data_IF_631071271148
#
_entry.id   IF_631071271148
#
_cell.length_a   1.000
_cell.length_b   1.000
_cell.length_c   1.000
_cell.angle_alpha   90.00
_cell.angle_beta   90.00
_cell.angle_gamma   90.00
#
_symmetry.space_group_name_H-M   'P 1'
#
loop_
_entity.id
_entity.type
_entity.pdbx_description
1 polymer ?
#
# COMPACT_ATOMS: atom_id res chain seq x y z
N UNK A 1 27.58 7.37 -15.08
CA UNK A 1 25.99 7.04 -14.61
C UNK A 1 25.88 7.89 -16.17
N UNK A 2 25.07 7.08 -16.88
CA UNK A 2 24.55 7.40 -17.66
C UNK A 2 23.13 8.11 -17.57
N UNK A 3 22.70 9.09 -18.18
CA UNK A 3 21.13 9.88 -18.06
C UNK A 3 20.51 8.85 -18.24
N UNK A 4 19.35 9.17 -17.62
CA UNK A 4 18.44 8.34 -17.84
C UNK A 4 16.80 9.10 -18.15
N UNK A 5 16.08 8.83 -18.94
CA UNK A 5 14.81 9.74 -19.54
C UNK A 5 14.36 9.27 -18.67
N UNK A 6 12.77 10.12 -17.82
CA UNK A 6 12.16 9.90 -17.65
C UNK A 6 10.82 9.39 -18.47
N UNK A 7 10.28 8.15 -17.96
CA UNK A 7 8.90 7.27 -18.17
C UNK A 7 7.99 7.85 -17.60
N UNK A 8 6.70 7.31 -18.16
CA UNK A 8 5.42 7.57 -17.90
C UNK A 8 4.53 6.60 -18.38
N UNK A 9 3.98 4.90 -18.13
CA UNK A 9 3.79 4.49 -18.60
C UNK A 9 2.15 4.18 -18.38
N UNK A 10 0.79 4.12 -19.00
CA UNK A 10 -0.02 3.99 -18.49
C UNK A 10 -0.28 2.29 -18.63
N UNK A 11 -1.42 2.04 -17.77
CA UNK A 11 -1.40 0.41 -17.04
C UNK A 11 -2.78 0.47 -16.82
N UNK A 12 -3.00 -1.16 -17.29
CA UNK A 12 -4.69 -1.54 -16.76
C UNK A 12 -4.36 -2.13 -15.29
N UNK A 13 -5.72 -2.62 -14.91
CA UNK A 13 -5.84 -2.88 -14.05
C UNK A 13 -4.84 -4.26 -13.82
N UNK A 14 -4.90 -5.13 -14.44
CA UNK A 14 -3.89 -6.45 -14.57
C UNK A 14 -2.08 -6.14 -14.40
N UNK A 15 -1.69 -5.28 -15.24
CA UNK A 15 -0.72 -5.03 -15.24
C UNK A 15 -0.12 -4.24 -13.62
N UNK A 16 -1.05 -3.35 -13.39
CA UNK A 16 -0.90 -2.66 -11.97
C UNK A 16 -0.94 -3.62 -11.12
N UNK A 17 -1.18 -4.28 -10.84
CA UNK A 17 -1.47 -5.50 -9.88
C UNK A 17 0.18 -6.17 -9.95
N UNK A 18 0.41 -6.63 -11.22
CA UNK A 18 1.73 -6.94 -11.30
C UNK A 18 2.74 -6.42 -11.22
N UNK A 19 2.77 -5.02 -11.37
CA UNK A 19 3.60 -4.30 -10.91
C UNK A 19 3.51 -4.26 -9.33
N UNK A 20 2.07 -3.78 -8.59
CA UNK A 20 2.73 -3.86 -7.38
C UNK A 20 2.56 -4.78 -6.18
N UNK A 21 2.05 -6.03 -6.59
CA UNK A 21 2.46 -7.36 -6.03
C UNK A 21 4.00 -7.46 -5.07
N UNK A 22 5.12 -7.57 -5.97
CA UNK A 22 6.24 -7.72 -5.84
C UNK A 22 7.16 -6.33 -4.61
N UNK A 23 5.74 -5.02 -4.75
CA UNK A 23 6.19 -4.45 -4.19
C UNK A 23 6.03 -3.90 -2.24
N UNK A 24 6.86 -4.25 -1.69
CA UNK A 24 6.31 -4.50 -0.64
C UNK A 24 6.21 -2.77 0.50
N UNK A 25 7.27 -1.96 0.09
CA UNK A 25 7.68 -0.89 0.39
C UNK A 25 6.71 0.22 0.08
N UNK A 26 5.44 1.09 0.62
CA UNK A 26 4.70 2.35 0.04
C UNK A 26 4.62 3.17 1.37
N UNK A 27 4.17 4.58 0.62
CA UNK A 27 3.50 5.59 1.46
C UNK A 27 1.90 5.77 1.81
N UNK A 28 1.65 5.47 2.68
CA UNK A 28 0.08 5.37 2.53
C UNK A 28 -0.23 6.67 2.86
N UNK A 29 -0.81 7.48 1.87
CA UNK A 29 -1.68 8.94 2.41
C UNK A 29 -3.48 9.24 3.07
N UNK A 30 -3.66 9.68 4.12
CA UNK A 30 -5.05 9.48 4.29
C UNK A 30 -5.12 11.54 4.81
N UNK A 31 -6.52 11.87 4.80
CA UNK A 31 -6.96 13.19 4.78
C UNK A 31 -6.74 13.14 6.31
N UNK A 32 -6.24 14.24 6.73
CA UNK A 32 -6.69 14.84 8.24
C UNK A 32 -7.55 15.44 8.32
N UNK A 33 -8.74 16.00 10.04
CA UNK A 33 -9.36 16.39 10.00
C UNK A 33 -9.58 17.98 9.69
N UNK A 34 -8.48 18.44 9.20
CA UNK A 34 -8.74 19.53 8.40
C UNK A 34 -8.10 19.81 7.01
N UNK A 35 -8.38 18.72 6.35
CA UNK A 35 -8.38 18.14 5.11
C UNK A 35 -6.65 17.82 4.40
N UNK A 36 -5.68 18.22 5.27
CA UNK A 36 -4.05 18.08 5.13
C UNK A 36 -3.62 16.54 4.57
N UNK A 37 -3.24 16.37 3.83
CA UNK A 37 -2.76 14.88 3.65
C UNK A 37 -1.94 14.64 5.03
N UNK A 38 -2.04 13.13 5.38
CA UNK A 38 -0.88 12.54 6.41
C UNK A 38 -0.36 11.47 5.70
N UNK A 39 0.66 11.27 5.41
CA UNK A 39 1.76 10.14 4.86
C UNK A 39 2.76 9.42 5.73
N UNK A 40 2.55 8.43 5.60
CA UNK A 40 3.29 7.54 6.29
C UNK A 40 3.90 6.15 5.68
N UNK A 41 5.18 5.98 6.08
CA UNK A 41 5.81 4.51 5.07
C UNK A 41 5.21 3.46 5.43
N UNK A 42 5.18 2.55 5.02
CA UNK A 42 4.46 1.13 5.44
C UNK A 42 4.98 -0.20 4.67
N UNK A 43 5.09 -1.17 5.17
CA UNK A 43 4.92 -2.30 4.35
C UNK A 43 4.12 -2.88 4.18
N UNK A 44 3.63 -3.50 2.91
CA UNK A 44 2.02 -3.42 2.49
C UNK A 44 2.13 -4.48 1.36
N UNK A 45 1.29 -5.34 1.49
CA UNK A 45 1.11 -6.33 0.55
C UNK A 45 -0.47 -6.06 -0.34
N UNK A 46 -0.66 -6.92 -1.27
CA UNK A 46 -1.75 -6.64 -1.77
C UNK A 46 -2.40 -8.15 -2.06
N UNK A 47 -3.63 -8.12 -1.54
CA UNK A 47 -4.58 -9.70 -1.23
C UNK A 47 -5.21 -9.80 -2.64
N UNK A 48 -5.32 -11.59 -2.54
CA UNK A 48 -5.95 -12.09 -3.57
C UNK A 48 -7.39 -11.09 -4.47
N UNK A 49 -8.05 -10.26 -4.22
CA UNK A 49 -8.56 -9.80 -4.53
C UNK A 49 -8.07 -8.82 -5.17
N UNK A 50 -7.09 -7.83 -5.14
CA UNK A 50 -6.30 -7.16 -5.64
C UNK A 50 -6.48 -5.57 -4.90
N UNK A 51 -6.81 -6.01 -3.25
CA UNK A 51 -6.30 -5.00 -2.44
C UNK A 51 -5.44 -4.52 -1.75
N UNK A 52 -4.96 -3.67 -1.56
CA UNK A 52 -3.87 -3.10 -0.67
C UNK A 52 -4.45 -3.36 0.48
N UNK A 53 -3.03 -3.78 1.38
CA UNK A 53 -3.26 -4.54 3.11
C UNK A 53 -2.11 -3.96 3.97
N UNK A 54 -2.37 -3.52 4.82
CA UNK A 54 -1.72 -2.61 5.79
C UNK A 54 -1.84 -3.47 7.04
N UNK A 55 -1.07 -3.43 7.77
CA UNK A 55 -1.26 -3.91 9.44
C UNK A 55 -0.70 -2.51 10.41
N UNK A 56 -2.09 -2.43 10.74
CA UNK A 56 -1.62 -0.98 11.78
C UNK A 56 -2.49 -1.48 13.19
N UNK A 57 -3.11 -0.11 13.86
CA UNK A 57 -2.93 -0.17 14.68
C UNK A 57 -4.13 1.14 15.35
N UNK A 58 -5.10 0.50 15.53
CA UNK A 58 -6.53 2.16 16.15
C UNK A 58 -6.11 2.77 16.09
N UNK A 59 -5.27 3.36 17.09
CA UNK A 59 -4.63 4.64 17.50
C UNK A 59 -3.48 5.38 16.65
N UNK A 60 -2.92 4.60 15.11
CA UNK A 60 -2.05 5.51 14.54
C UNK A 60 -2.96 6.64 13.39
N UNK A 61 -2.29 7.47 12.96
CA UNK A 61 -3.24 8.91 12.68
C UNK A 61 -4.00 8.38 11.06
N UNK A 62 -2.99 7.58 10.53
CA UNK A 62 -3.58 6.59 8.98
C UNK A 62 -4.52 5.73 9.31
N UNK A 63 -5.17 4.84 10.74
CA UNK A 63 -6.07 4.45 11.12
C UNK A 63 -7.59 5.40 11.39
N UNK A 64 -7.22 6.06 12.48
CA UNK A 64 -8.14 7.41 12.88
C UNK A 64 -8.72 8.17 11.40
N UNK A 65 -7.84 8.65 10.44
CA UNK A 65 -8.03 9.31 9.57
C UNK A 65 -8.92 8.85 8.31
N UNK A 66 -8.88 6.89 8.57
CA UNK A 66 -9.21 6.15 7.48
C UNK A 66 -10.83 6.39 7.87
N UNK A 67 -10.74 5.90 9.48
CA UNK A 67 -12.28 5.85 9.82
C UNK A 67 -13.27 6.93 9.43
N UNK A 68 -12.57 8.01 9.86
CA UNK A 68 -13.40 9.55 9.43
C UNK A 68 -13.66 9.41 7.78
N UNK A 69 -12.51 9.51 6.78
CA UNK A 69 -12.40 9.60 5.54
C UNK A 69 -12.04 8.75 4.86
N UNK A 70 -13.28 7.76 3.83
CA UNK A 70 -12.40 6.55 3.64
C UNK A 70 -11.12 6.87 2.20
N UNK A 71 -11.54 7.97 1.73
CA UNK A 71 -10.31 8.64 0.75
C UNK A 71 -8.94 8.03 1.06
N UNK A 72 -8.16 7.76 0.05
CA UNK A 72 -6.97 7.11 0.98
C UNK A 72 -6.16 7.47 -0.77
N UNK A 73 -4.41 7.23 -0.82
CA UNK A 73 -3.67 7.28 -1.69
C UNK A 73 -2.79 6.28 -1.11
N UNK A 74 -2.35 5.37 -2.33
CA UNK A 74 -0.80 4.59 -1.79
C UNK A 74 0.06 4.69 -2.84
N UNK A 75 1.09 5.67 -2.49
CA UNK A 75 2.29 5.34 -3.36
C UNK A 75 3.18 4.28 -2.99
N UNK A 76 3.22 2.91 -4.20
CA UNK A 76 4.05 2.32 -4.45
C UNK A 76 5.56 2.87 -5.02
N UNK A 77 6.50 2.13 -3.87
CA UNK A 77 7.99 2.49 -4.55
C UNK A 77 8.93 1.01 -4.51
N UNK A 78 9.68 0.90 -5.68
CA UNK A 78 11.04 0.35 -5.49
C UNK A 78 11.51 0.05 -4.97
N UNK A 79 12.26 -0.76 -4.09
CA UNK A 79 13.45 -1.45 -3.38
C UNK A 79 14.44 -0.38 -3.85
N UNK A 80 14.93 -0.32 -4.72
CA UNK A 80 15.79 0.82 -5.29
C UNK A 80 15.00 2.04 -5.02
N UNK A 81 15.47 3.29 -4.78
CA UNK A 81 14.57 4.49 -4.64
C UNK A 81 14.69 5.28 -5.78
N UNK A 82 15.42 4.93 -6.58
CA UNK A 82 15.38 5.47 -8.06
C UNK A 82 14.96 5.00 -8.61
N UNK A 83 14.23 3.82 -8.67
CA UNK A 83 13.17 2.88 -9.42
C UNK A 83 12.00 3.14 -9.48
N UNK A 84 11.02 2.78 -10.38
CA UNK A 84 9.58 3.29 -10.91
C UNK A 84 8.97 3.10 -9.85
N UNK A 85 8.06 3.66 -10.08
CA UNK A 85 6.82 3.78 -8.62
C UNK A 85 5.61 4.06 -9.14
N UNK A 86 4.42 3.92 -8.79
CA UNK A 86 3.14 4.54 -9.21
C UNK A 86 1.71 4.57 -8.08
N UNK A 87 1.26 5.79 -8.39
CA UNK A 87 0.35 6.24 -7.27
C UNK A 87 -1.27 5.47 -7.11
N UNK A 88 -1.77 5.04 -6.82
CA UNK A 88 -3.01 4.45 -6.81
C UNK A 88 -4.00 5.13 -5.66
N UNK A 89 -5.42 5.44 -6.25
CA UNK A 89 -6.09 6.21 -5.34
C UNK A 89 -7.56 5.41 -4.86
N UNK A 90 -7.74 4.93 -3.54
CA UNK A 90 -8.66 4.20 -3.51
C UNK A 90 -9.71 4.44 -2.24
N UNK A 91 -10.41 3.69 -1.98
CA UNK A 91 -10.99 3.86 -0.98
C UNK A 91 -10.37 2.72 0.45
N UNK A 92 -10.83 3.44 1.62
CA UNK A 92 -10.09 2.75 2.72
C UNK A 92 -10.95 2.39 3.87
N UNK A 93 -10.74 1.05 4.22
CA UNK A 93 -11.83 0.56 5.19
C UNK A 93 -10.97 -0.27 6.23
N UNK A 94 -11.66 0.06 7.56
CA UNK A 94 -10.40 -0.83 8.88
C UNK A 94 -11.35 -1.70 9.22
N UNK A 95 -10.43 -2.92 9.35
CA UNK A 95 -10.73 -4.00 10.28
C UNK A 95 -10.27 -4.10 11.23
N UNK A 96 -11.11 -4.23 12.30
CA UNK A 96 -10.67 -4.59 13.56
C UNK A 96 -10.95 -6.06 14.45
N UNK A 97 -10.26 -6.26 15.81
CA UNK A 97 -10.35 -7.73 16.10
C UNK A 97 -11.83 -7.49 16.67
N UNK A 98 -12.09 -9.37 16.31
CA UNK A 98 -11.75 -10.10 15.52
C UNK A 98 -11.58 -10.40 14.62
N UNK A 99 -12.32 -9.81 13.37
CA UNK A 99 -11.91 -10.29 11.75
C UNK A 99 -10.97 -9.62 11.50
N UNK A 100 -10.07 -9.05 12.06
CA UNK A 100 -8.51 -8.48 11.76
C UNK A 100 -7.57 -9.64 11.77
N UNK A 101 -8.07 -10.56 12.35
CA UNK A 101 -6.87 -11.90 12.83
C UNK A 101 -6.47 -12.82 11.43
N UNK A 102 -8.08 -12.82 10.33
CA UNK A 102 -7.99 -13.66 9.19
C UNK A 102 -7.43 -12.88 7.89
N UNK A 103 -7.56 -11.39 7.92
CA UNK A 103 -7.14 -10.46 6.84
C UNK A 103 -5.54 -10.48 7.47
N UNK A 104 -5.11 -10.40 8.97
CA UNK A 104 -3.63 -10.25 8.62
C UNK A 104 -3.11 -11.03 8.02
N UNK A 105 -3.74 -12.41 8.36
CA UNK A 105 -3.13 -13.69 7.95
C UNK A 105 -2.69 -13.47 6.90
N UNK A 106 -3.47 -13.26 6.15
CA UNK A 106 -3.41 -12.96 4.46
C UNK A 106 -2.76 -11.59 4.11
N UNK A 107 -2.47 -11.00 4.71
CA UNK A 107 -1.35 -9.96 4.80
C UNK A 107 0.05 -10.14 5.22
N UNK A 108 -0.51 -11.14 5.77
CA UNK A 108 1.59 -11.61 6.29
C UNK A 108 1.70 -12.86 4.87
N UNK A 109 0.77 -13.67 4.72
CA UNK A 109 0.95 -14.32 3.32
C UNK A 109 1.97 -13.64 2.23
N UNK A 110 0.75 -12.35 2.25
CA UNK A 110 1.22 -11.83 0.76
C UNK A 110 2.70 -11.09 0.57
N UNK A 111 3.40 -10.82 2.13
CA UNK A 111 4.82 -9.89 2.29
C UNK A 111 5.63 -10.92 2.35
N UNK A 112 5.87 -11.59 3.18
CA UNK A 112 6.15 -13.46 3.93
C UNK A 112 6.23 -14.71 3.60
N UNK A 113 4.80 -15.12 3.27
CA UNK A 113 4.72 -16.31 2.47
C UNK A 113 3.82 -16.89 4.18
N UNK A 114 4.40 -18.44 4.20
CA UNK A 114 3.64 -18.93 5.44
C UNK A 114 4.21 -18.67 6.47
N UNK A 115 4.10 -18.74 7.53
CA UNK A 115 4.31 -18.54 8.97
C UNK A 115 4.54 -19.90 9.46
N UNK A 116 5.25 -20.00 10.37
CA UNK A 116 5.14 -21.79 10.68
C UNK A 116 4.55 -22.01 11.88
N UNK A 117 3.53 -21.30 12.60
CA UNK A 117 2.38 -21.43 13.74
C UNK A 117 1.19 -20.14 13.59
N UNK A 118 0.42 -20.43 12.54
CA UNK A 118 -0.63 -19.43 12.71
C UNK A 118 -1.03 -19.35 13.61
N UNK A 119 -1.93 -20.10 14.34
CA UNK A 119 -2.12 -20.27 16.03
C UNK A 119 -1.85 -19.14 16.74
N UNK A 120 -0.42 -18.95 16.22
CA UNK A 120 0.10 -18.16 17.63
C UNK A 120 0.32 -17.21 17.30
N UNK A 121 0.46 -16.83 15.73
CA UNK A 121 0.36 -15.62 15.03
C UNK A 121 -1.23 -14.70 14.75
N UNK A 122 -2.25 -15.76 15.04
CA UNK A 122 -3.65 -15.37 15.10
C UNK A 122 -3.79 -14.75 16.74
N UNK A 123 -3.32 -15.48 17.92
CA UNK A 123 -3.29 -14.79 19.17
C UNK A 123 -2.32 -13.84 19.96
N UNK A 124 -1.27 -13.80 18.84
CA UNK A 124 0.09 -12.19 19.06
C UNK A 124 -0.89 -10.90 18.18
N UNK A 125 -1.83 -11.50 16.89
CA UNK A 125 -2.08 -10.02 16.56
C UNK A 125 -3.35 -9.58 17.51
N UNK A 126 -4.49 -10.87 18.05
CA UNK A 126 -5.48 -10.43 19.28
C UNK A 126 -4.77 -9.97 20.04
N UNK A 127 -4.18 -10.12 20.82
CA UNK A 127 -3.07 -9.64 21.89
C UNK A 127 -2.71 -7.98 22.06
N UNK A 128 -2.18 -8.07 20.80
CA UNK A 128 -1.10 -6.68 20.17
C UNK A 128 -2.58 -5.54 19.95
N UNK A 129 -4.04 -5.83 19.88
CA UNK A 129 -5.00 -5.21 19.49
C UNK A 129 -5.00 -4.50 18.26
N UNK A 130 -4.37 -5.30 17.32
CA UNK A 130 -4.03 -4.59 15.70
C UNK A 130 -5.53 -4.74 15.07
N UNK A 131 -5.11 -3.40 14.09
CA UNK A 131 -6.15 -3.40 12.61
C UNK A 131 -5.68 -3.48 11.62
N UNK A 132 -6.66 -3.91 10.21
CA UNK A 132 -5.57 -4.02 9.27
C UNK A 132 -6.49 -2.85 8.45
N UNK A 133 -5.76 -2.36 7.75
CA UNK A 133 -5.99 -1.22 7.10
C UNK A 133 -6.00 -1.95 5.13
N UNK A 134 -7.49 -1.67 4.67
CA UNK A 134 -7.74 -2.20 3.12
C UNK A 134 -7.71 -1.08 2.68
N UNK A 135 -7.47 -1.27 1.64
CA UNK A 135 -7.64 -0.06 0.36
C UNK A 135 -8.03 -0.30 -1.14
N UNK A 136 -8.76 -0.36 -1.30
CA UNK A 136 -9.64 -0.97 -2.64
C UNK A 136 -9.23 0.30 -4.27
N UNK A 137 -8.28 -0.67 -4.84
CA UNK A 137 -7.89 0.67 -6.30
C UNK A 137 -9.20 1.25 -6.73
N UNK A 138 -9.06 2.30 -7.17
CA UNK A 138 -10.70 3.16 -7.75
C UNK A 138 -9.63 3.66 -9.00
N UNK A 139 -8.50 4.18 -9.10
CA UNK A 139 -7.71 4.94 -10.22
C UNK A 139 -6.08 4.84 -9.44
N UNK A 140 -5.59 5.28 -10.82
CA UNK A 140 -4.37 5.27 -10.31
C UNK A 140 -3.44 6.15 -11.94
N UNK A 141 -2.15 6.41 -11.26
CA UNK A 141 -1.28 7.04 -12.04
C UNK A 141 -0.56 6.19 -12.61
N UNK A 142 0.38 6.73 -13.82
CA UNK A 142 1.55 5.35 -14.88
C UNK A 142 2.02 5.22 -13.68
N UNK A 143 2.80 3.85 -13.91
CA UNK A 143 4.13 3.58 -13.89
C UNK A 143 4.97 4.45 -14.32
N UNK A 144 5.92 5.22 -13.19
CA UNK A 144 6.85 5.96 -13.93
C UNK A 144 7.95 6.39 -13.56
N UNK A 145 9.19 7.13 -13.91
CA UNK A 145 10.42 6.79 -13.47
C UNK A 145 10.66 8.31 -13.56
N UNK A 146 11.10 8.79 -12.89
CA UNK A 146 12.27 9.56 -12.98
C UNK A 146 13.41 10.07 -13.60
N UNK A 147 14.03 11.21 -13.83
CA UNK A 147 15.40 11.82 -14.85
C UNK A 147 15.08 12.92 -15.75
N UNK A 148 15.71 12.91 -17.05
CA UNK A 148 15.48 13.76 -17.84
C UNK A 148 14.38 14.03 -18.61
N UNK A 149 13.59 15.01 -18.92
CA UNK A 149 12.49 14.88 -20.00
C UNK A 149 12.72 14.46 -21.32
N UNK A 150 11.66 13.56 -22.14
CA UNK A 150 12.22 13.00 -22.99
C UNK A 150 12.85 14.22 -24.64
N UNK A 151 12.21 15.75 -24.06
CA UNK A 151 12.60 16.60 -25.04
C UNK A 151 14.15 16.88 -24.94
N UNK A 152 14.67 16.27 -24.00
CA UNK A 152 16.17 16.46 -23.84
C UNK A 152 16.99 15.00 -24.36
N UNK A 153 16.23 14.04 -24.85
CA UNK A 153 16.98 13.22 -25.23
C UNK A 153 17.40 13.20 -26.97
N UNK A 154 18.12 13.76 -26.93
CA UNK A 154 18.57 14.52 -28.37
C UNK A 154 19.74 13.28 -29.08
#
# INVERSE_FOLDING_TARGET
MSPQIATNTAVSRDELLDFIRPRHHAVVITARADGRPQASPVTCGVDEAGRVVVSTYPERAKTRNARRNPQASVLFLSDDFGGAWVQVDGDAEVIDMPEAAEALVSYYRAIAGEHPDWDEYREAMARQGKSLLRITPKSWGPVATGGFPARLAG
#
